data_IF_627385373066
#
_entry.id   IF_627385373066
#
_cell.length_a   1.000
_cell.length_b   1.000
_cell.length_c   1.000
_cell.angle_alpha   90.00
_cell.angle_beta   90.00
_cell.angle_gamma   90.00
#
_symmetry.space_group_name_H-M   'P 1'
#
loop_
_entity.id
_entity.type
_entity.pdbx_description
1 polymer ?
#
# COMPACT_ATOMS: atom_id res chain seq x y z
N UNK A 1 4.22 -37.43 16.33
CA UNK A 1 4.20 -35.74 16.46
C UNK A 1 4.34 -34.75 15.75
N UNK A 2 5.25 -35.42 14.71
CA UNK A 2 5.81 -34.48 13.43
C UNK A 2 4.79 -33.93 12.27
N UNK A 3 3.62 -35.02 12.27
CA UNK A 3 2.78 -34.50 11.90
C UNK A 3 1.23 -33.02 12.56
N UNK A 4 0.98 -33.20 13.59
CA UNK A 4 0.75 -32.08 14.19
C UNK A 4 1.28 -31.20 14.24
N UNK A 5 2.73 -30.94 13.72
CA UNK A 5 3.64 -29.60 13.94
C UNK A 5 3.64 -29.01 12.09
N UNK A 6 3.36 -30.25 11.46
CA UNK A 6 3.13 -29.82 9.66
C UNK A 6 1.94 -29.10 9.94
N UNK A 7 1.12 -29.87 10.42
CA UNK A 7 -0.37 -28.91 10.20
C UNK A 7 -0.29 -27.52 10.65
N UNK A 8 0.27 -27.22 11.80
CA UNK A 8 0.23 -25.77 12.86
C UNK A 8 1.04 -25.26 11.82
N UNK A 9 1.99 -25.26 10.96
CA UNK A 9 2.71 -24.43 10.33
C UNK A 9 2.33 -24.30 9.13
N UNK A 10 1.54 -25.30 8.43
CA UNK A 10 0.37 -25.02 7.22
C UNK A 10 -0.58 -24.07 7.80
N UNK A 11 -1.31 -23.93 8.55
CA UNK A 11 -2.27 -23.35 9.09
C UNK A 11 -1.52 -21.75 9.51
N UNK A 12 -0.25 -21.60 10.18
CA UNK A 12 0.35 -20.11 10.23
C UNK A 12 0.52 -19.72 8.82
N UNK A 13 0.93 -20.49 7.77
CA UNK A 13 1.51 -20.36 6.56
C UNK A 13 0.12 -19.68 5.57
N UNK A 14 -0.82 -20.25 5.92
CA UNK A 14 -2.32 -19.86 5.38
C UNK A 14 -2.94 -18.86 6.08
N UNK A 15 -2.29 -18.49 6.89
CA UNK A 15 -2.79 -16.85 7.83
C UNK A 15 -2.31 -15.87 7.30
N UNK A 16 -0.43 -16.25 6.93
CA UNK A 16 -0.09 -15.07 6.54
C UNK A 16 -0.15 -14.56 5.66
N UNK A 17 -0.36 -15.52 4.31
CA UNK A 17 -1.28 -16.19 2.93
C UNK A 17 -2.61 -15.14 2.73
N UNK A 18 -3.27 -15.19 3.57
CA UNK A 18 -4.66 -14.63 3.59
C UNK A 18 -4.50 -13.22 3.82
N UNK A 19 -3.57 -12.51 4.49
CA UNK A 19 -3.25 -11.55 5.03
C UNK A 19 -2.12 -10.97 4.35
N UNK A 20 -2.13 -10.98 3.76
CA UNK A 20 -0.67 -11.10 1.88
C UNK A 20 -1.37 -9.08 2.06
N UNK A 21 -0.27 -8.54 2.24
CA UNK A 21 -0.16 -6.88 1.75
C UNK A 21 -1.15 -6.89 0.69
N UNK A 22 -2.14 -5.77 0.50
CA UNK A 22 -3.12 -5.45 -0.16
C UNK A 22 -1.93 -5.07 -1.49
N UNK A 23 -0.92 -4.48 -0.88
CA UNK A 23 0.48 -4.26 -1.76
C UNK A 23 1.46 -4.45 -1.08
N UNK A 24 2.14 -5.62 -1.89
CA UNK A 24 3.40 -5.94 -1.34
C UNK A 24 4.79 -5.53 -1.84
N UNK A 25 4.75 -4.35 -2.85
CA UNK A 25 5.76 -2.90 -2.56
C UNK A 25 5.26 -1.84 -3.45
N UNK A 26 5.32 -0.79 -2.49
CA UNK A 26 5.02 0.46 -2.75
C UNK A 26 6.21 0.98 -3.26
N UNK A 27 6.21 2.18 -4.40
CA UNK A 27 6.43 3.19 -5.09
C UNK A 27 5.93 4.40 -5.03
N UNK A 28 6.08 5.31 -4.81
CA UNK A 28 6.17 6.78 -5.05
C UNK A 28 6.03 7.08 -6.27
N UNK A 29 4.96 7.94 -6.82
CA UNK A 29 4.84 8.66 -7.40
C UNK A 29 5.45 10.21 -7.83
N UNK A 30 6.50 10.44 -8.47
CA UNK A 30 6.80 11.71 -8.65
C UNK A 30 5.80 12.76 -9.47
N UNK A 31 5.28 14.04 -8.79
CA UNK A 31 4.21 14.68 -9.55
C UNK A 31 2.67 14.36 -8.73
N UNK A 32 2.29 12.73 -8.05
CA UNK A 32 0.93 12.83 -8.00
C UNK A 32 1.28 12.01 -6.62
N UNK A 33 1.07 13.10 -5.80
CA UNK A 33 1.94 12.64 -4.36
C UNK A 33 0.69 12.03 -3.34
N UNK A 34 -0.46 11.84 -4.19
CA UNK A 34 -1.90 11.06 -3.05
C UNK A 34 -2.22 9.20 -4.35
N UNK A 35 -1.34 9.09 -5.18
CA UNK A 35 -1.42 7.99 -5.96
C UNK A 35 0.21 7.19 -5.60
N UNK A 36 0.10 5.95 -5.67
CA UNK A 36 0.98 5.21 -5.31
C UNK A 36 1.21 3.79 -6.54
N UNK A 37 2.48 3.56 -6.61
CA UNK A 37 2.21 2.51 -8.00
C UNK A 37 2.70 1.16 -6.45
N UNK A 38 1.66 -0.31 -6.72
CA UNK A 38 1.79 -0.96 -6.35
C UNK A 38 2.13 -2.24 -6.93
N UNK A 39 3.50 -2.79 -7.07
CA UNK A 39 3.90 -3.38 -7.30
C UNK A 39 3.78 -5.01 -7.03
N UNK A 40 3.13 -6.01 -7.71
CA UNK A 40 3.14 -7.38 -7.29
C UNK A 40 4.42 -8.27 -7.72
N UNK A 41 4.60 -9.58 -7.01
CA UNK A 41 5.68 -10.43 -7.17
C UNK A 41 6.04 -10.92 -8.42
N UNK A 42 4.06 -11.17 -9.23
CA UNK A 42 4.11 -11.43 -10.61
C UNK A 42 4.21 -11.06 -11.60
N UNK A 43 5.33 -9.35 -11.15
CA UNK A 43 5.07 -7.74 -12.31
C UNK A 43 4.15 -7.13 -12.69
N UNK A 44 2.74 -7.36 -12.32
CA UNK A 44 1.87 -6.71 -12.29
C UNK A 44 1.98 -5.47 -11.78
N UNK A 45 1.36 -4.02 -11.94
CA UNK A 45 1.63 -3.13 -11.27
C UNK A 45 0.01 -2.21 -11.05
N UNK A 46 -0.17 -2.04 -9.92
CA UNK A 46 -1.21 -1.25 -9.87
C UNK A 46 -1.12 0.05 -9.53
N UNK A 47 -2.03 1.20 -9.60
CA UNK A 47 -2.01 2.39 -9.36
C UNK A 47 -3.45 2.74 -8.31
N UNK A 48 -2.89 2.25 -7.23
CA UNK A 48 -3.47 2.46 -5.93
C UNK A 48 -3.50 4.40 -5.04
N UNK A 49 -4.33 4.31 -4.25
CA UNK A 49 -5.24 5.54 -4.02
C UNK A 49 -3.89 5.36 -2.85
N UNK A 50 -3.07 6.52 -2.18
CA UNK A 50 -1.97 6.87 -0.71
C UNK A 50 -3.13 7.20 0.28
N UNK A 51 -2.84 6.90 1.40
CA UNK A 51 -3.76 7.22 2.71
C UNK A 51 -4.40 8.42 2.84
N UNK A 52 -6.00 8.67 3.10
CA UNK A 52 -6.62 9.25 3.58
C UNK A 52 -5.11 10.55 4.77
N UNK A 53 -5.54 11.60 4.49
CA UNK A 53 -4.42 12.51 5.38
C UNK A 53 -3.19 12.23 5.93
N UNK A 54 -2.27 11.56 4.61
CA UNK A 54 -1.24 11.55 4.29
C UNK A 54 -0.85 12.93 4.13
N UNK A 55 0.50 13.49 4.31
CA UNK A 55 0.82 14.88 4.27
C UNK A 55 1.22 14.90 2.83
N UNK A 56 0.84 15.69 1.85
CA UNK A 56 1.26 15.74 0.53
C UNK A 56 1.90 17.30 0.36
N UNK A 57 2.35 17.39 -0.82
CA UNK A 57 2.88 18.75 -1.46
C UNK A 57 3.27 18.82 -2.86
N UNK A 58 2.04 19.85 -3.63
CA UNK A 58 2.54 19.96 -5.02
C UNK A 58 3.46 21.07 -4.93
N UNK A 59 4.00 20.92 -6.07
CA UNK A 59 5.02 21.78 -7.07
C UNK A 59 4.48 23.13 -6.72
N UNK A 60 4.83 24.32 -6.22
CA UNK A 60 3.94 25.32 -6.06
C UNK A 60 3.16 25.63 -5.25
N UNK A 61 2.15 24.69 -4.50
CA UNK A 61 1.26 24.81 -3.25
C UNK A 61 1.63 24.99 -2.12
N UNK A 62 1.23 24.81 -1.06
CA UNK A 62 1.31 24.79 0.17
C UNK A 62 1.06 23.30 0.65
N UNK A 63 1.75 22.62 1.70
CA UNK A 63 1.53 21.60 2.21
C UNK A 63 -0.17 21.55 2.16
N UNK A 64 -0.63 19.77 1.97
CA UNK A 64 -1.82 19.61 1.97
C UNK A 64 -1.62 18.16 2.78
N UNK A 65 -3.21 17.67 2.67
CA UNK A 65 -3.30 16.35 2.68
C UNK A 65 -3.85 15.83 1.85
N UNK A 66 -3.83 13.76 1.61
CA UNK A 66 -4.26 13.41 0.38
C UNK A 66 -5.62 12.92 1.04
N UNK A 67 -6.84 13.40 0.30
CA UNK A 67 -8.46 12.65 0.45
C UNK A 67 -8.89 12.31 -1.01
N UNK A 68 -9.13 11.29 -0.92
CA UNK A 68 -9.29 10.84 -2.40
C UNK A 68 -8.83 10.78 -3.53
N UNK A 69 -7.39 10.53 -3.20
CA UNK A 69 -6.43 10.56 -4.36
C UNK A 69 -5.81 11.97 -4.68
N UNK A 70 -6.39 12.85 -3.78
CA UNK A 70 -5.84 14.34 -4.99
C UNK A 70 -5.41 15.17 -3.40
N UNK A 71 -4.56 16.05 -3.20
CA UNK A 71 -3.91 16.48 -2.09
C UNK A 71 -4.88 17.96 -1.97
N UNK A 72 -5.40 17.77 -1.40
CA UNK A 72 -6.53 19.08 -0.50
C UNK A 72 -5.56 19.60 0.12
N UNK A 73 -5.72 21.05 -0.40
CA UNK A 73 -4.54 21.98 0.55
C UNK A 73 -5.94 22.73 1.60
N UNK A 74 -5.88 22.81 3.47
CA UNK A 74 -6.68 23.46 4.10
C UNK A 74 -6.16 24.59 4.31
N UNK A 75 -7.31 25.18 3.72
CA UNK A 75 -7.97 26.72 3.47
C UNK A 75 -7.27 27.76 4.68
#
# INVERSE_FOLDING_TARGET
>A
MISSFIFCLLAMCYIVSANSPVCPMKLDISGVPCRIFCLYNNGSTDLILEDNGTACKTHGRKPGKCKDGECIQKQ
#
